data_IF_772403519784
#
_entry.id   IF_772403519784
#
_cell.length_a   1.000
_cell.length_b   1.000
_cell.length_c   1.000
_cell.angle_alpha   90.00
_cell.angle_beta   90.00
_cell.angle_gamma   90.00
#
_symmetry.space_group_name_H-M   'P 1'
#
loop_
_entity.id
_entity.type
_entity.pdbx_description
1 polymer ?
#
# COMPACT_ATOMS: atom_id res chain seq x y z
N UNK A 1 1.45 65.82 -33.63
CA UNK A 1 1.63 65.20 -32.46
C UNK A 1 0.43 65.38 -32.18
N UNK A 2 0.08 64.24 -32.14
CA UNK A 2 -1.58 63.40 -31.47
C UNK A 2 -1.28 62.50 -30.91
N UNK A 3 -1.24 62.02 -29.93
CA UNK A 3 -0.67 60.59 -28.74
C UNK A 3 -2.08 60.44 -28.76
N UNK A 4 -2.35 58.98 -29.69
CA UNK A 4 -3.47 57.97 -29.16
C UNK A 4 -3.39 56.90 -28.35
N UNK A 5 -3.36 57.10 -27.10
CA UNK A 5 -3.63 56.10 -26.35
C UNK A 5 -3.34 54.84 -26.17
N UNK A 6 -2.13 54.37 -25.84
CA UNK A 6 -1.97 52.66 -25.58
C UNK A 6 -2.60 52.28 -24.30
N UNK A 7 -3.77 51.85 -24.90
CA UNK A 7 -4.80 50.91 -23.32
C UNK A 7 -4.71 49.84 -24.03
N UNK A 8 -4.11 49.14 -23.25
CA UNK A 8 -4.00 47.56 -23.03
C UNK A 8 -5.41 46.87 -23.48
N UNK A 9 -5.91 45.72 -24.09
CA UNK A 9 -6.60 44.54 -24.07
C UNK A 9 -6.48 44.23 -22.87
N UNK A 10 -7.59 44.94 -21.95
CA UNK A 10 -7.88 44.25 -20.80
C UNK A 10 -8.63 42.75 -20.74
N UNK A 11 -7.37 41.65 -21.26
CA UNK A 11 -8.31 40.22 -20.99
C UNK A 11 -8.73 40.62 -19.71
N UNK A 12 -9.44 40.25 -19.28
CA UNK A 12 -10.53 40.00 -18.15
C UNK A 12 -10.61 38.38 -18.59
N UNK A 13 -9.65 37.80 -18.68
CA UNK A 13 -9.62 36.62 -18.99
C UNK A 13 -9.13 36.32 -17.38
N UNK A 14 -10.25 36.15 -16.48
CA UNK A 14 -10.51 35.94 -14.60
C UNK A 14 -9.94 34.24 -15.53
N UNK A 15 -8.68 34.48 -14.83
CA UNK A 15 -8.01 33.44 -14.49
C UNK A 15 -8.73 32.18 -14.23
N UNK A 16 -9.24 31.35 -14.51
CA UNK A 16 -10.68 30.18 -14.05
C UNK A 16 -10.17 29.90 -12.67
N UNK A 17 -10.53 30.54 -11.42
CA UNK A 17 -10.76 30.59 -10.17
C UNK A 17 -10.66 28.69 -10.58
N UNK A 18 -9.68 28.68 -9.97
CA UNK A 18 -9.21 27.50 -9.21
C UNK A 18 -10.36 27.31 -7.90
N UNK A 19 -11.57 26.91 -8.37
CA UNK A 19 -12.66 26.77 -7.23
C UNK A 19 -12.16 25.35 -6.91
N UNK A 20 -11.14 25.05 -5.80
CA UNK A 20 -10.56 23.87 -4.91
C UNK A 20 -11.48 23.94 -4.35
N UNK A 21 -12.77 23.27 -4.46
CA UNK A 21 -13.80 22.73 -3.90
C UNK A 21 -13.49 21.76 -2.88
N UNK A 22 -13.30 21.62 -1.47
CA UNK A 22 -12.65 20.88 -1.09
C UNK A 22 -13.43 19.51 -1.78
N UNK A 23 -12.82 18.25 -1.79
CA UNK A 23 -13.15 17.32 -2.16
C UNK A 23 -14.23 16.53 -0.60
N UNK A 24 -15.28 16.44 -0.87
CA UNK A 24 -15.91 16.16 0.12
C UNK A 24 -15.30 14.94 1.41
N UNK A 25 -15.35 14.63 2.52
CA UNK A 25 -14.70 13.69 3.42
C UNK A 25 -14.65 11.87 2.84
N UNK A 26 -15.42 11.66 1.64
CA UNK A 26 -14.94 10.64 1.51
C UNK A 26 -14.28 10.71 -0.31
N UNK A 27 -13.34 11.28 -0.29
CA UNK A 27 -13.02 12.21 -1.41
C UNK A 27 -11.43 11.19 -1.73
N UNK A 28 -10.96 11.22 -2.95
CA UNK A 28 -9.82 10.74 -3.46
C UNK A 28 -8.52 11.15 -2.57
N UNK A 29 -8.66 12.52 -2.05
CA UNK A 29 -7.72 12.66 -1.15
C UNK A 29 -7.30 11.99 0.15
N UNK A 30 -8.98 11.52 0.86
CA UNK A 30 -9.14 10.76 2.29
C UNK A 30 -8.52 9.68 2.15
N UNK A 31 -8.75 8.76 0.54
CA UNK A 31 -8.57 7.49 0.85
C UNK A 31 -7.19 7.28 0.18
N UNK A 32 -6.21 8.36 -0.30
CA UNK A 32 -4.69 8.18 -0.41
C UNK A 32 -4.35 8.54 0.24
N UNK A 33 -4.38 9.40 1.76
CA UNK A 33 -3.98 9.33 2.93
C UNK A 33 -4.19 8.60 3.80
N UNK A 34 -5.48 7.72 3.60
CA UNK A 34 -5.72 6.37 4.69
C UNK A 34 -4.85 5.28 4.01
N UNK A 35 -4.55 5.10 2.60
CA UNK A 35 -4.19 4.16 2.20
C UNK A 35 -2.62 4.29 2.40
N UNK A 36 -1.56 5.40 2.59
CA UNK A 36 -0.61 5.84 2.83
C UNK A 36 -0.17 5.45 4.60
N UNK A 37 -1.14 5.94 5.21
CA UNK A 37 -1.29 5.39 6.93
C UNK A 37 -1.15 4.40 6.78
N UNK A 38 -1.85 3.39 6.54
CA UNK A 38 -1.96 1.95 6.73
C UNK A 38 -0.17 1.12 6.15
N UNK A 39 -0.15 1.78 4.58
CA UNK A 39 0.85 1.54 4.33
C UNK A 39 2.01 1.30 5.12
N UNK A 40 2.36 2.70 5.55
CA UNK A 40 3.40 3.28 6.59
C UNK A 40 2.96 2.46 7.78
N UNK A 41 2.04 2.26 8.41
CA UNK A 41 1.87 1.35 9.38
C UNK A 41 2.63 -0.66 9.04
N UNK A 42 2.03 -0.96 7.66
CA UNK A 42 2.59 -1.85 7.68
C UNK A 42 3.88 -1.93 7.44
N UNK A 43 4.62 -1.31 6.74
CA UNK A 43 6.02 -1.13 6.30
C UNK A 43 7.00 -1.08 7.97
N UNK A 44 6.45 -0.09 8.21
CA UNK A 44 7.30 0.38 9.58
C UNK A 44 6.88 -1.27 10.78
N UNK A 45 6.17 -2.08 10.54
CA UNK A 45 5.98 -2.88 11.60
C UNK A 45 6.68 -4.08 10.96
N UNK A 46 7.85 -4.26 9.94
CA UNK A 46 8.50 -4.79 8.91
C UNK A 46 8.12 -6.49 9.24
N UNK A 47 6.86 -6.94 9.42
CA UNK A 47 6.37 -8.17 10.02
C UNK A 47 6.31 -9.22 8.74
N UNK A 48 6.37 -8.48 7.85
CA UNK A 48 6.10 -9.18 6.04
C UNK A 48 7.61 -9.82 5.91
N UNK A 49 8.56 -8.63 5.99
CA UNK A 49 9.92 -8.94 5.83
C UNK A 49 10.71 -9.72 6.36
N UNK A 50 10.45 -9.62 7.59
CA UNK A 50 10.90 -10.85 8.73
C UNK A 50 10.14 -12.07 8.64
N UNK A 51 9.01 -12.35 8.34
CA UNK A 51 8.20 -13.23 8.00
C UNK A 51 8.45 -13.80 6.72
N UNK A 52 9.05 -13.42 5.81
CA UNK A 52 9.78 -13.82 4.88
C UNK A 52 10.93 -14.61 4.99
N UNK A 53 11.74 -13.73 5.39
CA UNK A 53 13.42 -13.76 5.59
C UNK A 53 13.28 -15.14 6.31
N UNK A 54 12.36 -15.42 7.65
CA UNK A 54 12.26 -16.50 8.28
C UNK A 54 12.08 -17.48 7.46
N UNK A 55 11.16 -17.81 6.83
CA UNK A 55 10.62 -18.88 5.68
C UNK A 55 11.96 -19.16 4.73
N UNK A 56 12.70 -18.22 4.12
CA UNK A 56 14.06 -18.15 3.27
C UNK A 56 15.04 -19.31 3.99
N UNK A 57 15.36 -18.00 5.13
CA UNK A 57 16.33 -19.03 5.79
C UNK A 57 15.93 -20.49 6.70
N UNK A 58 14.72 -20.55 6.64
CA UNK A 58 14.72 -22.12 7.53
C UNK A 58 14.47 -23.24 5.84
N UNK A 59 13.78 -22.92 4.56
CA UNK A 59 14.27 -23.74 3.45
C UNK A 59 13.79 -25.30 4.03
N UNK A 60 14.15 -25.68 3.81
CA UNK A 60 13.13 -27.45 3.95
C UNK A 60 13.78 -27.90 5.38
N UNK A 61 13.79 -27.06 5.63
CA UNK A 61 14.17 -27.84 7.30
C UNK A 61 12.53 -28.39 8.00
N UNK A 62 12.50 -29.41 8.37
CA UNK A 62 11.73 -29.72 9.50
C UNK A 62 10.87 -28.71 10.05
N UNK A 63 10.20 -28.04 10.33
CA UNK A 63 9.13 -27.00 11.28
C UNK A 63 7.61 -27.98 11.83
N UNK A 64 7.81 -27.84 13.00
CA UNK A 64 6.84 -28.49 14.09
C UNK A 64 5.46 -27.93 12.95
N UNK A 65 4.34 -28.36 12.93
CA UNK A 65 2.91 -28.26 12.04
C UNK A 65 2.44 -26.68 13.05
N UNK A 66 2.46 -26.46 14.46
CA UNK A 66 2.50 -25.90 15.16
C UNK A 66 2.78 -24.40 14.48
N UNK A 67 4.20 -24.29 14.41
CA UNK A 67 4.76 -23.29 13.96
C UNK A 67 4.80 -22.52 12.69
N UNK A 68 4.51 -23.33 11.48
CA UNK A 68 3.63 -23.16 10.67
C UNK A 68 2.38 -22.24 10.55
N UNK A 69 1.57 -23.17 11.58
CA UNK A 69 0.10 -22.78 11.46
C UNK A 69 0.01 -21.25 11.61
N UNK A 70 1.49 -20.99 12.75
CA UNK A 70 1.44 -19.17 13.40
C UNK A 70 2.18 -18.68 12.40
N UNK A 71 2.71 -18.81 12.00
CA UNK A 71 3.68 -18.04 10.80
C UNK A 71 2.60 -17.61 9.40
N UNK A 72 1.35 -19.13 9.27
CA UNK A 72 0.43 -18.68 8.16
C UNK A 72 -0.49 -17.74 8.93
N UNK A 73 -0.94 -17.41 9.66
CA UNK A 73 -1.94 -16.79 10.54
C UNK A 73 -1.07 -15.27 10.83
N UNK A 74 -0.14 -14.88 10.97
CA UNK A 74 0.69 -13.91 10.75
C UNK A 74 0.61 -13.37 9.60
N UNK A 75 1.12 -13.98 8.01
CA UNK A 75 1.37 -13.79 7.06
C UNK A 75 0.09 -13.50 6.43
N UNK A 76 -0.98 -14.24 6.41
CA UNK A 76 -2.38 -13.86 6.09
C UNK A 76 -3.27 -12.21 6.79
N UNK A 77 -2.40 -12.11 8.01
CA UNK A 77 -2.94 -10.81 8.76
C UNK A 77 -2.25 -9.34 8.15
N UNK A 78 -0.62 -10.02 7.58
CA UNK A 78 0.42 -9.22 7.12
C UNK A 78 -0.11 -8.71 5.85
N UNK A 79 -0.05 -9.48 5.27
CA UNK A 79 -0.87 -9.86 3.09
C UNK A 79 -2.12 -9.25 3.15
N UNK A 80 -3.24 -9.45 4.08
CA UNK A 80 -3.95 -8.97 4.01
C UNK A 80 -4.42 -7.44 4.38
N UNK A 81 -3.47 -7.10 5.04
CA UNK A 81 -3.68 -5.60 5.63
C UNK A 81 -2.65 -5.00 4.44
N UNK A 82 -2.01 -5.28 3.34
CA UNK A 82 -1.45 -4.84 2.34
C UNK A 82 -2.45 -4.50 0.63
N UNK A 83 -3.66 -5.82 0.78
CA UNK A 83 -4.01 -6.00 0.12
C UNK A 83 -5.29 -5.23 0.19
N UNK A 84 -5.66 -4.72 1.81
CA UNK A 84 -6.66 -3.86 1.98
C UNK A 84 -5.97 -2.49 1.71
N UNK A 85 -4.56 -2.05 1.94
CA UNK A 85 -4.00 -0.85 1.44
C UNK A 85 -4.02 -0.91 0.14
N UNK A 86 -3.84 -1.80 -1.12
CA UNK A 86 -3.66 -1.87 -2.35
C UNK A 86 -5.41 -1.11 -3.14
N UNK A 87 -6.34 -2.09 -2.11
CA UNK A 87 -7.81 -2.07 -2.55
C UNK A 87 -7.98 -0.48 -2.12
N UNK A 88 -7.71 0.09 -1.25
CA UNK A 88 -7.85 1.65 -1.13
C UNK A 88 -7.52 2.82 -1.99
N UNK A 89 -5.98 2.27 -2.04
CA UNK A 89 -5.11 3.05 -3.07
C UNK A 89 -6.02 2.84 -4.49
N UNK A 90 -6.32 2.21 -4.65
CA UNK A 90 -7.01 1.69 -6.03
C UNK A 90 -8.36 2.47 -6.03
N UNK A 91 -8.96 2.44 -4.92
CA UNK A 91 -10.45 3.30 -5.14
C UNK A 91 -10.48 4.60 -4.96
N UNK A 92 -9.20 5.34 -4.38
CA UNK A 92 -8.54 6.56 -4.62
C UNK A 92 -8.17 7.42 -5.85
N UNK A 93 -7.65 5.91 -6.69
CA UNK A 93 -6.95 6.57 -7.92
C UNK A 93 -8.54 6.65 -8.91
N UNK A 94 -9.53 5.14 -8.62
CA UNK A 94 -10.53 4.95 -9.45
C UNK A 94 -11.91 6.55 -9.32
N UNK A 95 -11.44 6.87 -7.65
CA UNK A 95 -12.43 8.43 -7.73
C UNK A 95 -11.24 9.46 -8.52
N UNK A 96 -10.48 9.48 -8.61
CA UNK A 96 -9.58 10.45 -8.85
C UNK A 96 -10.12 11.19 -10.45
N UNK A 97 -11.17 12.04 -10.37
CA UNK A 97 -11.57 12.71 -11.17
C UNK A 97 -10.49 14.08 -12.42
N UNK A 98 -10.60 15.08 -13.11
CA UNK A 98 -10.22 16.19 -13.72
C UNK A 98 -9.56 17.21 -12.63
N UNK A 99 -11.05 17.07 -11.59
CA UNK A 99 -10.49 18.15 -10.40
C UNK A 99 -9.50 17.59 -9.18
N UNK A 100 -9.45 16.31 -8.89
CA UNK A 100 -8.51 15.86 -7.81
C UNK A 100 -7.03 16.88 -8.43
N UNK A 101 -6.39 16.80 -6.65
CA UNK A 101 -5.31 17.09 -6.63
C UNK A 101 -4.45 16.67 -7.40
N UNK A 102 -3.37 16.74 -8.06
CA UNK A 102 -2.18 16.12 -8.57
C UNK A 102 -1.61 15.17 -7.72
N UNK A 103 -1.15 15.52 -6.85
CA UNK A 103 -0.49 15.02 -5.69
C UNK A 103 -0.79 14.01 -5.03
N UNK A 104 -1.97 13.93 -5.31
CA UNK A 104 -3.02 12.62 -4.71
C UNK A 104 -3.31 11.79 -5.45
N UNK A 105 -3.29 12.43 -7.02
CA UNK A 105 -3.09 10.72 -7.63
C UNK A 105 -1.57 9.67 -8.00
N UNK A 106 -0.42 10.83 -7.74
CA UNK A 106 0.95 10.51 -7.28
C UNK A 106 1.14 9.62 -6.61
N UNK A 107 0.16 10.21 -5.12
CA UNK A 107 0.32 9.23 -3.92
C UNK A 107 -0.11 7.74 -3.87
N UNK A 108 -1.57 7.95 -4.86
CA UNK A 108 -2.29 6.84 -4.78
C UNK A 108 -1.81 5.99 -5.36
N UNK A 109 -1.08 6.17 -6.54
CA UNK A 109 -0.03 5.15 -7.72
C UNK A 109 1.04 5.12 -6.89
N UNK A 110 2.00 5.36 -6.02
CA UNK A 110 2.63 4.99 -5.67
C UNK A 110 2.51 3.64 -4.14
N UNK A 111 1.29 4.28 -3.45
CA UNK A 111 1.13 3.19 -2.50
C UNK A 111 0.43 2.00 -3.18
N UNK A 112 -0.27 2.21 -4.05
CA UNK A 112 -0.85 1.04 -5.04
C UNK A 112 -0.04 0.25 -4.98
N UNK A 113 1.18 0.71 -6.09
CA UNK A 113 2.17 -0.81 -6.49
C UNK A 113 3.01 -0.60 -5.23
N UNK A 114 3.54 -0.25 -4.47
CA UNK A 114 4.36 -0.45 -3.15
C UNK A 114 3.28 -1.40 -2.16
N UNK A 115 2.01 -1.47 -2.02
CA UNK A 115 0.84 -2.71 -1.10
C UNK A 115 1.18 -3.46 -2.34
N UNK A 116 0.98 -3.63 -3.67
CA UNK A 116 0.89 -4.77 -4.66
C UNK A 116 2.44 -5.37 -4.48
N UNK A 117 3.49 -4.72 -4.45
CA UNK A 117 4.61 -5.43 -4.29
C UNK A 117 4.42 -6.17 -3.09
N UNK A 118 3.61 -6.11 -1.95
CA UNK A 118 3.87 -6.65 -0.29
C UNK A 118 3.30 -7.43 -0.51
N UNK A 119 1.90 -7.69 -1.77
CA UNK A 119 1.22 -8.69 -1.80
C UNK A 119 1.73 -9.79 -2.08
N UNK A 120 2.21 -9.42 -3.01
CA UNK A 120 3.00 -10.35 -3.79
C UNK A 120 4.22 -11.19 -3.16
N UNK A 121 4.95 -10.24 -2.46
CA UNK A 121 5.90 -10.76 -1.06
C UNK A 121 5.19 -11.92 -0.25
N UNK A 122 4.22 -11.33 0.00
CA UNK A 122 3.48 -12.31 0.86
C UNK A 122 3.21 -13.70 -0.14
N UNK A 123 2.54 -13.45 -1.02
CA UNK A 123 2.34 -14.78 -1.93
C UNK A 123 3.47 -15.84 -2.03
N UNK A 124 4.76 -15.03 -2.33
CA UNK A 124 5.79 -16.11 -2.70
C UNK A 124 6.38 -16.58 -0.89
N UNK A 125 6.19 -15.85 -0.06
CA UNK A 125 6.50 -16.31 1.15
C UNK A 125 5.67 -18.01 1.91
N UNK A 126 4.43 -17.57 1.30
CA UNK A 126 3.34 -18.33 1.27
C UNK A 126 3.49 -20.03 0.65
N UNK A 127 3.79 -19.47 -0.83
CA UNK A 127 4.61 -20.90 -1.40
C UNK A 127 5.76 -21.21 -1.35
N UNK A 128 6.72 -20.54 -0.44
CA UNK A 128 7.84 -21.15 0.29
C UNK A 128 7.79 -21.79 1.14
N UNK A 129 6.68 -21.66 1.94
CA UNK A 129 6.28 -22.35 3.58
C UNK A 129 6.81 -23.94 3.95
N UNK A 130 7.70 -23.91 4.28
CA UNK A 130 7.87 -25.53 4.99
C UNK A 130 6.54 -26.17 5.13
N UNK A 131 6.41 -27.79 4.54
CA UNK A 131 5.40 -28.55 4.96
C UNK A 131 5.91 -29.19 6.24
N UNK A 132 5.07 -28.67 7.37
CA UNK A 132 5.18 -28.98 8.38
C UNK A 132 4.97 -30.73 9.21
N UNK A 133 6.28 -30.98 9.84
CA UNK A 133 6.42 -31.70 10.13
C UNK A 133 5.88 -32.55 11.67
N UNK A 134 5.16 -33.85 11.28
CA UNK A 134 4.99 -34.32 13.27
C UNK A 134 6.10 -33.82 14.52
N UNK A 135 5.67 -33.72 15.25
CA UNK A 135 6.57 -33.87 16.74
C UNK A 135 7.71 -34.90 16.18
N UNK A 136 9.20 -34.47 16.25
CA UNK A 136 10.00 -35.40 16.06
C UNK A 136 9.75 -36.28 17.55
N UNK A 137 9.39 -37.04 18.19
CA UNK A 137 9.92 -37.91 19.53
C UNK A 137 11.28 -37.62 20.02
N UNK A 138 11.45 -36.09 21.08
CA UNK A 138 12.70 -36.04 21.69
C UNK A 138 13.52 -37.33 22.08
N UNK A 139 14.49 -38.00 21.73
CA UNK A 139 15.41 -38.77 22.41
C UNK A 139 15.56 -38.58 24.05
N UNK A 140 14.98 -39.68 24.37
CA UNK A 140 15.15 -39.58 25.93
C UNK A 140 16.25 -39.81 26.00
N UNK A 141 16.71 -39.02 26.86
CA UNK A 141 18.23 -39.05 27.63
C UNK A 141 18.32 -40.40 28.49
N UNK A 142 19.43 -41.44 27.83
CA UNK A 142 19.54 -42.70 28.09
C UNK A 142 20.14 -42.73 29.72
#
# INVERSE_FOLDING_TARGET
MVEEPLLEPDSGVAAPERTDRPSGALGAETFALTALFLLAVTVLSSQLVQLFTTVVLIGDQPVPVDQVSQFSVQLLIGGGLAALTAILAGLALALAGFRTRPWARWLAASVLIVSLLLVLLAVVAYVMMPAGSAPQPMPMPN
#
